data_IF_876660159534
#
_entry.id   IF_876660159534
#
_cell.length_a   1.000
_cell.length_b   1.000
_cell.length_c   1.000
_cell.angle_alpha   90.00
_cell.angle_beta   90.00
_cell.angle_gamma   90.00
#
_symmetry.space_group_name_H-M   'P 1'
#
loop_
_entity.id
_entity.type
_entity.pdbx_description
1 polymer ?
#
# COMPACT_ATOMS: atom_id res chain seq x y z
N UNK A 1 11.35 25.53 -13.46
CA UNK A 1 11.94 26.85 -13.47
C UNK A 1 13.25 26.60 -13.19
N UNK A 2 14.39 26.32 -14.73
CA UNK A 2 15.59 27.29 -15.49
C UNK A 2 16.77 27.45 -14.44
N UNK A 3 17.74 26.38 -14.66
CA UNK A 3 18.75 26.56 -15.63
C UNK A 3 19.70 27.49 -15.70
N UNK A 4 20.83 27.06 -15.39
CA UNK A 4 22.33 27.75 -15.80
C UNK A 4 23.88 26.64 -15.26
N UNK A 5 24.69 25.39 -16.36
CA UNK A 5 24.70 25.52 -17.53
C UNK A 5 25.82 26.92 -17.82
N UNK A 6 26.68 26.61 -18.24
CA UNK A 6 28.06 27.50 -18.58
C UNK A 6 28.77 28.08 -17.71
N UNK A 7 30.43 27.73 -17.61
CA UNK A 7 31.13 27.55 -19.04
C UNK A 7 32.80 27.88 -18.38
N UNK A 8 33.43 26.56 -18.99
CA UNK A 8 34.76 27.01 -19.86
C UNK A 8 36.07 26.67 -18.68
N UNK A 9 37.05 26.32 -18.54
CA UNK A 9 38.35 26.73 -18.78
C UNK A 9 39.26 25.47 -18.68
N UNK A 10 39.84 24.44 -19.14
CA UNK A 10 40.80 25.13 -20.37
C UNK A 10 41.80 23.73 -21.32
N UNK A 11 41.96 24.50 -22.31
CA UNK A 11 42.76 22.93 -22.96
C UNK A 11 44.11 23.49 -23.00
N UNK A 12 44.40 22.49 -23.07
CA UNK A 12 46.03 22.37 -22.83
C UNK A 12 46.50 21.16 -24.14
N UNK A 13 46.48 21.52 -24.79
CA UNK A 13 47.47 20.54 -26.43
C UNK A 13 48.55 21.23 -25.74
N UNK A 14 50.16 20.57 -26.26
CA UNK A 14 50.61 20.77 -27.02
C UNK A 14 52.56 20.38 -25.94
N UNK A 15 52.73 19.73 -27.08
CA UNK A 15 54.12 19.55 -27.90
C UNK A 15 55.06 18.78 -26.55
N UNK A 16 56.00 17.75 -26.56
CA UNK A 16 57.38 17.46 -27.08
C UNK A 16 57.55 16.39 -27.50
N UNK A 17 57.36 15.20 -28.49
CA UNK A 17 58.14 15.68 -29.24
C UNK A 17 59.82 15.22 -29.59
N UNK A 18 60.35 14.06 -29.33
CA UNK A 18 61.54 13.54 -29.75
C UNK A 18 62.78 14.55 -29.60
N UNK A 19 63.61 14.26 -28.71
CA UNK A 19 65.00 13.92 -28.87
C UNK A 19 66.59 13.01 -28.28
N UNK A 20 66.61 12.19 -29.80
CA UNK A 20 67.85 11.36 -29.95
C UNK A 20 69.00 12.02 -29.50
N UNK A 21 69.87 11.93 -28.99
CA UNK A 21 71.30 11.93 -28.95
C UNK A 21 72.53 11.11 -27.96
N UNK A 22 72.61 9.86 -27.96
CA UNK A 22 74.13 10.03 -28.14
C UNK A 22 74.97 10.59 -28.07
N UNK A 23 75.72 10.24 -26.61
CA UNK A 23 76.60 10.60 -25.99
C UNK A 23 76.46 9.49 -24.93
N UNK A 24 78.22 8.51 -25.00
CA UNK A 24 78.52 7.96 -24.35
C UNK A 24 79.75 6.74 -25.14
N UNK A 25 80.62 7.51 -25.99
CA UNK A 25 82.09 6.92 -26.01
C UNK A 25 82.77 7.76 -25.11
N UNK A 26 83.99 6.42 -24.63
CA UNK A 26 85.04 6.84 -23.62
C UNK A 26 85.97 5.55 -24.28
N UNK A 27 86.45 5.64 -25.48
CA UNK A 27 88.17 5.14 -24.75
C UNK A 27 88.04 3.74 -25.19
N UNK A 28 88.57 3.36 -26.43
CA UNK A 28 89.22 2.73 -26.85
C UNK A 28 90.73 2.42 -26.29
N UNK A 29 90.72 1.19 -25.43
CA UNK A 29 92.04 1.04 -25.18
C UNK A 29 92.43 -0.54 -26.32
N UNK A 30 93.42 -0.25 -27.14
CA UNK A 30 94.14 -1.42 -27.82
C UNK A 30 94.58 -1.95 -26.85
N UNK A 31 94.49 -3.46 -26.36
CA UNK A 31 95.08 -4.74 -26.01
C UNK A 31 95.05 -5.94 -26.34
N UNK A 32 95.40 -6.00 -28.48
CA UNK A 32 95.61 -7.19 -28.48
C UNK A 32 96.88 -8.00 -28.04
N UNK A 33 95.60 -9.02 -27.21
CA UNK A 33 96.28 -10.10 -26.65
C UNK A 33 95.23 -11.53 -26.68
N UNK A 34 95.88 -11.87 -27.96
CA UNK A 34 95.97 -13.51 -27.91
C UNK A 34 94.55 -13.86 -28.48
N UNK A 35 94.36 -14.12 -29.49
CA UNK A 35 93.89 -15.44 -29.94
C UNK A 35 94.21 -16.35 -29.53
N UNK A 36 94.14 -17.14 -27.79
CA UNK A 36 94.63 -18.35 -27.67
C UNK A 36 92.68 -19.50 -27.73
N UNK A 37 92.88 -19.36 -28.69
CA UNK A 37 91.64 -20.56 -29.23
C UNK A 37 92.29 -21.69 -27.83
N UNK A 38 91.95 -21.48 -26.85
CA UNK A 38 91.77 -22.90 -26.09
C UNK A 38 91.13 -23.89 -26.21
N UNK A 39 91.42 -24.93 -26.68
CA UNK A 39 89.75 -26.17 -27.01
C UNK A 39 89.15 -25.99 -25.54
N UNK A 40 88.01 -25.85 -26.79
CA UNK A 40 86.48 -26.21 -25.09
C UNK A 40 87.12 -27.33 -24.26
N UNK A 41 87.75 -27.05 -22.84
CA UNK A 41 87.52 -27.60 -21.73
C UNK A 41 85.70 -27.64 -21.62
N UNK A 42 85.57 -29.27 -20.97
CA UNK A 42 83.87 -29.32 -20.80
C UNK A 42 83.40 -28.86 -19.65
N UNK A 43 83.36 -27.06 -19.72
CA UNK A 43 82.45 -26.63 -18.56
C UNK A 43 81.20 -25.93 -19.54
N UNK A 44 81.12 -25.40 -20.20
CA UNK A 44 80.70 -24.61 -21.58
C UNK A 44 78.79 -25.67 -21.29
N UNK A 45 79.13 -26.85 -21.79
CA UNK A 45 77.73 -27.81 -22.11
C UNK A 45 76.98 -27.67 -20.73
N UNK A 46 77.69 -27.70 -19.71
CA UNK A 46 77.18 -27.77 -17.92
C UNK A 46 76.58 -26.26 -17.66
N UNK A 47 76.65 -25.24 -17.98
CA UNK A 47 76.29 -23.67 -17.89
C UNK A 47 75.18 -23.72 -18.88
N UNK A 48 75.38 -23.96 -20.15
CA UNK A 48 74.28 -24.24 -21.33
C UNK A 48 73.21 -24.70 -20.67
N UNK A 49 73.29 -26.42 -20.44
CA UNK A 49 72.60 -26.83 -19.32
C UNK A 49 71.38 -26.41 -18.40
N UNK A 50 72.23 -25.88 -17.33
CA UNK A 50 71.83 -25.16 -16.24
C UNK A 50 70.50 -24.03 -16.85
N UNK A 51 71.44 -22.99 -17.63
CA UNK A 51 70.47 -22.19 -18.33
C UNK A 51 69.54 -22.78 -18.75
N UNK A 52 69.04 -23.40 -19.68
CA UNK A 52 68.09 -24.55 -20.52
C UNK A 52 67.20 -25.00 -19.58
N UNK A 53 67.34 -25.42 -17.95
CA UNK A 53 67.05 -26.01 -16.88
C UNK A 53 66.01 -24.64 -16.52
N UNK A 54 66.29 -23.63 -16.24
CA UNK A 54 65.85 -22.45 -15.69
C UNK A 54 65.33 -21.94 -16.48
N UNK A 55 65.16 -21.64 -18.06
CA UNK A 55 64.26 -21.26 -18.91
C UNK A 55 63.25 -22.43 -19.01
N UNK A 56 63.09 -23.50 -19.27
CA UNK A 56 62.26 -24.55 -19.09
C UNK A 56 61.20 -24.05 -17.76
N UNK A 57 61.40 -24.29 -16.76
CA UNK A 57 61.66 -23.72 -15.68
C UNK A 57 60.41 -22.69 -15.29
N UNK A 58 61.20 -21.75 -15.90
CA UNK A 58 60.61 -20.28 -16.28
C UNK A 58 59.45 -20.08 -17.08
N UNK A 59 59.47 -20.99 -18.22
CA UNK A 59 58.60 -21.36 -19.45
C UNK A 59 57.29 -22.09 -18.54
N UNK A 60 57.78 -22.73 -17.93
CA UNK A 60 56.76 -23.63 -17.09
C UNK A 60 55.81 -23.07 -15.78
N UNK A 61 56.48 -22.14 -14.76
CA UNK A 61 55.99 -21.10 -14.54
C UNK A 61 54.82 -20.59 -15.57
N UNK A 62 55.36 -19.57 -16.40
CA UNK A 62 54.38 -18.63 -17.04
C UNK A 62 53.62 -19.34 -17.85
N UNK A 63 53.35 -20.54 -18.35
CA UNK A 63 52.32 -21.35 -18.69
C UNK A 63 51.51 -22.06 -17.58
N UNK A 64 52.07 -22.38 -16.39
CA UNK A 64 51.19 -22.50 -15.52
C UNK A 64 50.24 -21.43 -14.69
N UNK A 65 51.09 -19.89 -14.43
CA UNK A 65 50.17 -18.65 -14.15
C UNK A 65 49.53 -18.39 -15.22
N UNK A 66 49.95 -18.34 -16.57
CA UNK A 66 48.56 -17.72 -18.03
C UNK A 66 47.83 -18.68 -17.67
N UNK A 67 47.61 -20.35 -17.33
CA UNK A 67 45.98 -21.37 -17.05
C UNK A 67 45.52 -20.93 -15.88
N UNK A 68 46.21 -20.67 -14.54
CA UNK A 68 45.62 -19.74 -13.87
C UNK A 68 44.78 -18.61 -13.94
N UNK A 69 45.32 -17.97 -14.25
CA UNK A 69 44.91 -16.56 -14.81
C UNK A 69 43.78 -16.27 -15.77
N UNK A 70 44.06 -17.37 -16.80
CA UNK A 70 42.38 -17.35 -17.49
C UNK A 70 41.54 -17.84 -16.83
N UNK A 71 41.63 -19.33 -16.08
CA UNK A 71 40.73 -19.91 -15.28
C UNK A 71 39.96 -18.65 -14.04
N UNK A 72 40.85 -18.00 -13.78
CA UNK A 72 40.51 -17.11 -12.22
C UNK A 72 39.77 -15.55 -12.99
N UNK A 73 40.04 -15.22 -14.47
CA UNK A 73 39.20 -14.53 -14.75
C UNK A 73 38.44 -14.61 -15.56
N UNK A 74 38.06 -16.24 -15.92
CA UNK A 74 36.43 -16.95 -16.02
C UNK A 74 35.33 -17.20 -15.26
N UNK A 75 36.17 -17.58 -13.57
CA UNK A 75 35.25 -17.12 -12.82
C UNK A 75 34.91 -16.11 -12.04
N UNK A 76 35.77 -15.13 -12.35
CA UNK A 76 35.50 -13.82 -11.67
C UNK A 76 34.26 -13.25 -12.61
N UNK A 77 34.18 -13.60 -13.98
CA UNK A 77 33.22 -13.02 -15.10
C UNK A 77 32.13 -13.91 -15.45
N UNK A 78 31.89 -14.68 -15.06
CA UNK A 78 30.93 -15.66 -14.42
C UNK A 78 30.38 -15.28 -12.76
N UNK A 79 30.71 -14.78 -12.02
CA UNK A 79 30.37 -14.58 -10.78
C UNK A 79 29.71 -13.02 -11.14
N UNK A 80 30.71 -12.14 -12.00
CA UNK A 80 29.72 -10.64 -12.43
C UNK A 80 28.54 -11.16 -12.76
N UNK A 81 28.37 -12.15 -13.72
CA UNK A 81 27.18 -11.72 -15.03
C UNK A 81 25.88 -12.36 -13.94
N UNK A 82 26.82 -13.29 -12.91
CA UNK A 82 25.42 -13.73 -11.93
C UNK A 82 24.67 -12.90 -10.99
N UNK A 83 25.96 -11.79 -10.33
CA UNK A 83 25.25 -10.97 -9.55
C UNK A 83 24.97 -9.70 -10.77
N UNK A 84 24.95 -9.48 -11.90
CA UNK A 84 24.04 -8.53 -12.37
C UNK A 84 22.91 -8.84 -12.68
N UNK A 85 22.54 -10.51 -12.82
CA UNK A 85 21.21 -10.66 -13.14
C UNK A 85 20.83 -10.77 -11.76
N UNK A 86 21.65 -11.08 -10.64
CA UNK A 86 20.41 -10.83 -9.40
C UNK A 86 20.12 -9.44 -9.17
N UNK A 87 20.81 -8.57 -8.87
CA UNK A 87 20.77 -6.92 -8.90
C UNK A 87 19.08 -6.68 -10.58
N UNK A 88 19.53 -7.34 -11.33
CA UNK A 88 18.16 -6.85 -12.24
C UNK A 88 17.11 -7.22 -11.91
N UNK A 89 17.31 -8.82 -11.46
CA UNK A 89 16.08 -9.25 -10.82
C UNK A 89 15.46 -8.89 -9.64
N UNK A 90 16.23 -8.15 -8.71
CA UNK A 90 15.52 -7.43 -7.48
C UNK A 90 15.36 -6.03 -8.04
N UNK A 91 16.03 -5.49 -8.71
CA UNK A 91 15.10 -4.30 -9.20
C UNK A 91 13.91 -4.40 -9.87
N UNK A 92 13.75 -4.99 -10.47
CA UNK A 92 12.40 -5.85 -11.25
C UNK A 92 11.25 -6.18 -9.66
N UNK A 93 11.91 -6.85 -8.75
CA UNK A 93 11.35 -7.24 -7.61
C UNK A 93 10.96 -5.91 -6.99
N UNK A 94 11.68 -5.03 -6.66
CA UNK A 94 11.40 -3.47 -5.81
C UNK A 94 10.35 -2.74 -6.80
N UNK A 95 11.08 -2.59 -8.02
CA UNK A 95 9.89 -1.70 -8.92
C UNK A 95 8.46 -2.31 -9.14
N UNK A 96 8.14 -3.78 -8.58
CA UNK A 96 6.80 -4.29 -8.44
C UNK A 96 6.22 -4.16 -7.33
N UNK A 97 6.90 -4.33 -6.16
CA UNK A 97 6.60 -3.87 -4.92
C UNK A 97 6.07 -2.38 -4.81
N UNK A 98 7.12 -1.33 -5.15
CA UNK A 98 7.08 -0.09 -5.19
C UNK A 98 5.09 0.47 -6.04
N UNK A 99 5.08 -0.85 -7.01
CA UNK A 99 3.88 -0.36 -7.68
C UNK A 99 2.30 -0.99 -7.30
N UNK A 100 2.93 -2.14 -6.16
CA UNK A 100 2.10 -2.55 -5.69
C UNK A 100 1.63 -1.72 -4.36
N UNK A 101 2.61 -1.61 -3.39
CA UNK A 101 2.60 0.07 -2.62
C UNK A 101 1.51 1.00 -2.56
N UNK A 102 1.63 1.26 -4.15
CA UNK A 102 1.45 2.76 -4.74
C UNK A 102 0.08 2.13 -4.81
N UNK A 103 -0.70 1.18 -5.58
CA UNK A 103 -1.71 0.68 -5.81
C UNK A 103 -2.85 0.53 -4.61
N UNK A 104 -2.10 0.23 -3.98
CA UNK A 104 -2.65 -0.02 -2.13
C UNK A 104 -2.98 0.70 -1.48
N UNK A 105 -1.91 2.08 -1.20
CA UNK A 105 -1.95 3.49 -1.22
C UNK A 105 -3.47 4.12 -1.64
N UNK A 106 -3.40 3.85 -2.81
CA UNK A 106 -4.67 4.53 -3.76
C UNK A 106 -6.48 3.71 -3.33
N UNK A 107 -6.19 2.73 -2.84
CA UNK A 107 -7.22 2.02 -2.43
C UNK A 107 -7.61 2.28 -1.38
N UNK A 108 -6.22 2.46 -0.43
CA UNK A 108 -6.80 2.80 1.09
C UNK A 108 -7.28 4.36 1.13
N UNK A 109 -6.72 5.18 0.47
CA UNK A 109 -7.59 6.41 0.46
C UNK A 109 -8.65 6.55 0.01
N UNK A 110 -8.99 6.09 -0.78
CA UNK A 110 -10.19 5.25 -1.55
C UNK A 110 -11.32 5.07 -0.20
N UNK A 111 -10.78 3.75 0.17
CA UNK A 111 -11.86 3.21 1.23
C UNK A 111 -12.15 4.22 2.34
N UNK A 112 -11.24 5.07 2.63
CA UNK A 112 -11.14 5.66 3.58
C UNK A 112 -11.95 6.70 3.13
N UNK A 113 -12.12 7.47 2.13
CA UNK A 113 -13.26 8.29 1.53
C UNK A 113 -14.23 8.14 1.92
N UNK A 114 -14.49 6.84 1.42
CA UNK A 114 -16.11 6.18 1.12
C UNK A 114 -16.24 5.67 2.59
N UNK A 115 -15.52 5.28 3.21
CA UNK A 115 -15.99 5.13 4.94
C UNK A 115 -16.02 6.12 5.24
N UNK A 116 -15.75 7.50 5.41
CA UNK A 116 -16.04 9.51 5.55
C UNK A 116 -17.11 9.60 5.16
N UNK A 117 -17.69 9.19 3.79
CA UNK A 117 -18.84 9.64 3.59
C UNK A 117 -20.21 8.84 3.90
N UNK A 118 -19.56 7.96 4.26
CA UNK A 118 -21.07 6.36 4.85
C UNK A 118 -21.22 7.01 6.38
N UNK A 119 -20.33 7.56 6.80
CA UNK A 119 -20.35 7.85 8.35
C UNK A 119 -21.43 9.22 8.47
N UNK A 120 -20.86 9.91 7.65
CA UNK A 120 -21.83 11.36 7.10
C UNK A 120 -23.20 10.90 6.73
N UNK A 121 -23.43 10.16 6.13
CA UNK A 121 -24.63 10.05 5.75
C UNK A 121 -25.28 9.01 6.23
N UNK A 122 -24.62 8.44 7.16
CA UNK A 122 -25.21 7.46 8.37
C UNK A 122 -25.90 8.60 9.14
N UNK A 123 -25.24 9.74 9.76
CA UNK A 123 -25.04 10.45 10.60
C UNK A 123 -26.47 11.42 10.45
N UNK A 124 -27.19 11.59 9.14
CA UNK A 124 -27.79 12.82 8.53
C UNK A 124 -28.99 11.95 8.91
N UNK A 125 -28.99 10.16 8.56
CA UNK A 125 -30.25 9.58 8.55
C UNK A 125 -30.38 9.44 9.67
N UNK A 126 -29.50 9.24 10.61
CA UNK A 126 -29.67 8.72 12.11
C UNK A 126 -30.87 9.87 12.39
N UNK A 127 -30.23 11.20 12.37
CA UNK A 127 -31.17 12.64 12.61
C UNK A 127 -32.40 12.35 12.31
N UNK A 128 -32.32 12.45 10.79
CA UNK A 128 -33.79 12.02 10.14
C UNK A 128 -34.78 11.21 10.66
N UNK A 129 -34.13 10.33 11.02
CA UNK A 129 -35.12 9.11 11.54
C UNK A 129 -35.79 9.56 13.17
N UNK A 130 -34.77 10.47 14.26
CA UNK A 130 -34.62 10.52 14.75
C UNK A 130 -36.14 12.10 14.92
N UNK A 131 -36.12 13.03 13.93
CA UNK A 131 -37.17 13.64 13.75
C UNK A 131 -38.29 12.74 13.36
N UNK A 132 -38.73 11.82 12.85
CA UNK A 132 -39.54 11.06 12.50
C UNK A 132 -40.10 10.45 13.07
N UNK A 133 -38.92 10.06 14.47
CA UNK A 133 -39.65 9.11 16.18
C UNK A 133 -40.26 10.31 16.68
N UNK A 134 -39.72 11.90 17.20
CA UNK A 134 -40.23 12.50 17.68
C UNK A 134 -41.76 13.18 17.04
N UNK A 135 -41.84 13.23 15.94
CA UNK A 135 -43.51 13.37 15.06
C UNK A 135 -44.74 12.46 15.05
N UNK A 136 -43.80 10.94 15.07
CA UNK A 136 -44.37 9.81 15.38
C UNK A 136 -45.00 9.77 16.44
N UNK A 137 -44.47 9.44 17.98
CA UNK A 137 -44.85 10.38 18.94
C UNK A 137 -45.87 11.16 19.29
N UNK A 138 -45.22 12.48 19.13
CA UNK A 138 -46.77 13.54 19.00
C UNK A 138 -47.78 12.93 17.89
N UNK A 139 -47.64 12.18 17.26
CA UNK A 139 -49.12 11.76 16.69
C UNK A 139 -49.85 11.02 17.16
N UNK A 140 -49.15 10.20 18.00
CA UNK A 140 -49.72 8.48 18.25
C UNK A 140 -50.84 9.27 19.66
N UNK A 141 -50.25 10.78 20.31
CA UNK A 141 -51.27 11.07 21.68
C UNK A 141 -52.41 12.01 20.78
N UNK A 142 -52.60 11.88 19.97
CA UNK A 142 -54.10 12.72 18.94
C UNK A 142 -54.66 11.46 18.47
N UNK A 143 -54.37 10.09 18.60
CA UNK A 143 -54.97 9.27 17.56
C UNK A 143 -55.84 8.52 18.63
N UNK A 144 -57.23 8.10 18.20
CA UNK A 144 -58.15 7.59 19.24
C UNK A 144 -57.95 6.42 19.77
N UNK A 145 -58.58 5.99 21.02
CA UNK A 145 -58.24 4.91 22.05
C UNK A 145 -57.71 3.57 21.10
N UNK A 146 -58.96 3.53 19.77
CA UNK A 146 -58.78 2.16 19.55
C UNK A 146 -57.53 1.55 19.15
N UNK A 147 -56.87 2.99 18.04
CA UNK A 147 -55.68 2.65 17.41
C UNK A 147 -54.06 2.76 18.52
N UNK A 148 -54.49 3.48 19.52
CA UNK A 148 -53.44 3.54 20.48
C UNK A 148 -53.64 2.69 21.03
N UNK A 149 -54.61 1.54 21.53
CA UNK A 149 -53.89 0.15 21.98
C UNK A 149 -53.15 -0.97 20.40
N UNK A 150 -53.69 -0.43 19.50
CA UNK A 150 -52.96 -1.49 17.88
C UNK A 150 -51.33 -0.76 18.08
N UNK A 151 -51.09 -0.22 18.24
CA UNK A 151 -49.94 0.74 18.17
C UNK A 151 -48.92 0.85 19.11
N UNK A 152 -49.64 0.36 20.62
CA UNK A 152 -48.88 0.42 21.76
C UNK A 152 -47.91 -0.64 21.47
N UNK A 153 -47.79 -1.87 21.08
CA UNK A 153 -46.47 -2.66 21.13
C UNK A 153 -44.97 -2.01 20.53
N UNK A 154 -45.49 -1.61 19.66
CA UNK A 154 -44.42 -0.72 18.55
C UNK A 154 -43.96 0.73 19.24
N UNK A 155 -45.23 1.11 19.94
CA UNK A 155 -44.73 2.42 20.54
C UNK A 155 -44.22 2.35 22.02
N UNK A 156 -44.06 1.59 22.50
CA UNK A 156 -43.24 0.97 23.48
C UNK A 156 -41.71 0.77 22.71
N UNK A 157 -41.41 0.16 21.79
CA UNK A 157 -40.64 -0.63 20.98
C UNK A 157 -39.51 0.97 20.69
N UNK A 158 -40.90 1.72 20.32
CA UNK A 158 -39.83 2.85 19.65
C UNK A 158 -39.28 3.98 21.29
N UNK A 159 -40.09 3.41 22.47
CA UNK A 159 -39.88 4.65 23.43
C UNK A 159 -38.68 3.71 24.10
N UNK A 160 -38.75 2.56 24.17
CA UNK A 160 -37.38 1.62 24.82
C UNK A 160 -36.42 2.33 23.79
N UNK A 161 -36.67 2.21 22.79
CA UNK A 161 -35.18 2.36 22.03
C UNK A 161 -34.30 3.91 21.59
N UNK A 162 -35.71 4.86 22.02
CA UNK A 162 -35.27 6.58 22.58
C UNK A 162 -34.73 6.70 23.92
N UNK A 163 -35.16 5.99 24.53
CA UNK A 163 -35.15 6.05 26.34
C UNK A 163 -33.19 5.84 26.43
N UNK A 164 -33.42 4.28 25.83
CA UNK A 164 -32.02 3.47 25.76
C UNK A 164 -30.85 4.35 24.57
N UNK A 165 -31.55 5.28 23.94
CA UNK A 165 -30.16 6.37 23.59
C UNK A 165 -29.76 7.43 24.45
N UNK A 166 -30.62 7.54 25.51
CA UNK A 166 -30.32 8.97 26.21
C UNK A 166 -29.59 8.41 27.64
N UNK A 167 -29.12 7.18 27.89
CA UNK A 167 -27.96 6.56 28.68
C UNK A 167 -27.50 6.16 27.48
N UNK A 168 -26.45 6.00 27.79
CA UNK A 168 -24.72 5.62 26.56
C UNK A 168 -24.94 4.41 26.78
N UNK A 169 -25.63 3.40 27.17
CA UNK A 169 -25.59 2.10 27.00
C UNK A 169 -25.60 1.85 25.43
N UNK A 170 -24.89 1.00 24.81
CA UNK A 170 -24.42 0.85 23.85
C UNK A 170 -25.63 -0.84 23.26
N UNK A 171 -26.66 -0.06 23.45
CA UNK A 171 -27.77 -1.75 22.67
C UNK A 171 -27.76 -0.96 21.44
N UNK A 172 -26.91 -1.29 20.24
CA UNK A 172 -27.22 -1.05 19.12
C UNK A 172 -28.41 -1.36 18.30
N UNK A 173 -29.37 -0.71 18.59
CA UNK A 173 -31.08 -1.19 17.62
C UNK A 173 -30.90 -0.42 16.32
N UNK A 174 -30.57 -1.18 15.83
CA UNK A 174 -30.11 -1.19 14.07
C UNK A 174 -31.00 0.60 13.88
N UNK A 175 -30.47 1.07 13.32
CA UNK A 175 -31.48 2.38 12.48
C UNK A 175 -32.22 1.65 11.77
N UNK A 176 -32.07 0.58 11.24
CA UNK A 176 -33.67 -0.54 10.18
C UNK A 176 -34.48 -0.70 10.99
N UNK A 177 -34.08 -1.56 12.42
CA UNK A 177 -35.32 -1.67 13.19
C UNK A 177 -35.99 -0.34 13.43
N UNK A 178 -35.25 1.07 13.95
CA UNK A 178 -36.27 1.92 14.23
C UNK A 178 -37.19 2.94 13.25
N UNK A 179 -36.14 3.06 12.13
CA UNK A 179 -37.27 3.35 10.86
C UNK A 179 -38.29 2.23 10.64
N UNK A 180 -38.24 0.64 10.82
CA UNK A 180 -39.02 -0.05 10.48
C UNK A 180 -40.45 -0.05 11.79
N UNK A 181 -40.08 0.68 12.60
CA UNK A 181 -41.34 0.78 13.61
C UNK A 181 -41.74 2.01 13.39
N UNK A 182 -41.09 2.80 13.01
CA UNK A 182 -41.85 4.31 12.65
C UNK A 182 -42.63 4.04 11.22
N UNK A 183 -42.33 2.67 10.36
CA UNK A 183 -43.28 2.68 9.44
C UNK A 183 -44.66 1.93 9.11
N UNK A 184 -44.14 0.88 10.40
CA UNK A 184 -44.93 0.47 11.02
C UNK A 184 -46.07 0.88 11.55
N UNK A 185 -45.64 1.88 12.41
CA UNK A 185 -46.71 2.25 13.23
C UNK A 185 -47.48 3.71 12.00
N UNK A 186 -47.26 4.30 10.97
CA UNK A 186 -47.77 4.91 10.23
C UNK A 186 -48.61 4.10 8.89
N UNK A 187 -48.07 2.67 9.06
CA UNK A 187 -48.92 1.66 8.43
C UNK A 187 -50.43 1.43 8.99
N UNK A 188 -50.17 0.96 9.93
CA UNK A 188 -51.37 0.89 11.08
C UNK A 188 -52.62 1.91 11.23
N UNK A 189 -51.94 2.89 11.15
CA UNK A 189 -52.49 4.23 11.18
C UNK A 189 -53.12 4.64 10.02
N UNK A 190 -52.47 4.37 8.98
CA UNK A 190 -53.09 4.04 7.45
C UNK A 190 -54.06 3.69 6.69
N UNK A 191 -53.94 2.28 7.71
CA UNK A 191 -54.65 1.26 7.63
C UNK A 191 -56.10 1.81 8.13
N UNK A 192 -55.87 2.06 9.10
CA UNK A 192 -57.36 2.42 10.10
C UNK A 192 -57.48 3.65 9.56
N UNK A 193 -57.32 4.36 8.70
CA UNK A 193 -57.96 5.40 8.03
C UNK A 193 -58.40 5.24 7.14
N UNK A 194 -58.32 3.94 6.69
CA UNK A 194 -59.63 3.38 5.59
C UNK A 194 -60.24 2.74 6.18
N UNK A 195 -60.55 1.75 6.96
CA UNK A 195 -61.07 0.84 7.97
C UNK A 195 -62.18 1.78 8.47
N UNK A 196 -63.85 1.09 8.30
CA UNK A 196 -64.73 1.31 9.30
C UNK A 196 -64.79 0.75 10.72
N UNK A 197 -64.68 1.00 11.62
CA UNK A 197 -64.44 0.01 13.05
C UNK A 197 -65.09 0.44 13.55
N UNK A 198 -66.25 -0.74 14.57
CA UNK A 198 -66.88 -0.78 15.89
C UNK A 198 -66.12 -1.04 17.34
N UNK A 199 -66.41 0.11 18.22
CA UNK A 199 -65.94 -0.75 19.28
C UNK A 199 -66.49 -0.03 20.54
N UNK A 200 -66.64 -1.11 21.19
CA UNK A 200 -67.80 -1.01 22.50
C UNK A 200 -66.46 0.37 23.46
N UNK A 201 -67.15 1.29 23.90
CA UNK A 201 -66.30 2.07 24.72
C UNK A 201 -66.98 2.40 26.00
N UNK A 202 -66.46 2.58 27.43
CA UNK A 202 -67.26 3.11 28.24
C UNK A 202 -66.92 4.40 28.68
N UNK A 203 -68.03 5.62 28.15
CA UNK A 203 -68.21 7.08 28.13
C UNK A 203 -68.63 7.65 29.44
N UNK A 204 -68.22 8.45 30.29
CA UNK A 204 -68.56 9.37 31.73
C UNK A 204 -69.62 9.99 30.72
N UNK A 205 -70.56 10.11 31.05
CA UNK A 205 -71.62 10.94 31.25
C UNK A 205 -71.80 12.27 32.10
N UNK A 206 -72.71 13.06 31.65
CA UNK A 206 -72.26 14.75 32.51
C UNK A 206 -72.94 14.50 33.78
N UNK A 207 -73.30 13.39 34.15
CA UNK A 207 -74.49 13.22 35.40
C UNK A 207 -73.08 12.43 36.63
N UNK A 208 -71.89 11.73 35.77
CA UNK A 208 -70.84 10.96 36.75
C UNK A 208 -71.43 9.73 36.97
N UNK A 209 -72.03 9.18 35.69
CA UNK A 209 -72.30 7.91 35.85
C UNK A 209 -71.31 7.73 34.02
N UNK A 210 -70.96 6.23 34.55
CA UNK A 210 -70.59 5.10 33.45
C UNK A 210 -71.25 4.34 32.02
N UNK A 211 -71.42 4.96 30.91
CA UNK A 211 -72.44 4.40 30.23
C UNK A 211 -71.83 3.32 28.83
N UNK A 212 -71.75 1.92 28.70
CA UNK A 212 -71.34 1.35 27.79
C UNK A 212 -72.02 1.82 26.22
N UNK A 213 -71.07 2.44 25.57
CA UNK A 213 -71.61 2.98 24.27
C UNK A 213 -71.08 2.35 23.33
N UNK A 214 -71.36 2.12 21.81
CA UNK A 214 -70.45 1.53 20.86
C UNK A 214 -70.59 2.90 19.75
N UNK A 215 -69.49 2.76 19.84
CA UNK A 215 -68.84 3.82 19.06
C UNK A 215 -68.34 3.46 17.68
N UNK A 216 -68.98 3.67 16.68
CA UNK A 216 -68.36 3.59 15.29
C UNK A 216 -67.29 4.89 14.87
N UNK A 217 -66.17 4.51 14.23
CA UNK A 217 -64.91 5.27 14.31
C UNK A 217 -65.09 4.93 12.50
N UNK A 218 -65.01 6.05 11.77
CA UNK A 218 -64.87 6.18 10.28
C UNK A 218 -63.71 7.12 9.78
N UNK A 219 -62.64 6.10 9.80
CA UNK A 219 -60.93 6.94 9.46
C UNK A 219 -60.89 7.95 10.56
N UNK A 220 -60.19 8.66 10.01
CA UNK A 220 -59.64 9.91 10.98
C UNK A 220 -59.68 11.51 10.66
N UNK A 221 -60.55 11.54 10.06
CA UNK A 221 -61.03 12.86 9.54
C UNK A 221 -62.07 12.96 10.25
N UNK A 222 -62.13 14.09 11.30
CA UNK A 222 -62.81 14.52 12.46
C UNK A 222 -62.40 16.13 12.23
#
# INVERSE_FOLDING_TARGET
MNRTVESARGIHRGRTACLILAGGTVVLGALASTLAFAAPDGGTIDDMRAVMEKWVETRRVISHEQREWVLTREVLQDRIELVEREIASLREKIAASEADLAKTDQSYAELVSKNDLLKDTARLLEDDVADLEVRTIALIKRLPHPIQELVRPLSQALTSTAAAQADNDATETSLGIRYQNVAGILNLVNKFNREISTTSEVRPMTDGSSAEVTAMYIGLGQ
#
